data_IF_586087916832
#
_entry.id   IF_586087916832
#
_cell.length_a   1.000
_cell.length_b   1.000
_cell.length_c   1.000
_cell.angle_alpha   90.00
_cell.angle_beta   90.00
_cell.angle_gamma   90.00
#
_symmetry.space_group_name_H-M   'P 1'
#
loop_
_entity.id
_entity.type
_entity.pdbx_description
1 polymer ?
#
# COMPACT_ATOMS: atom_id res chain seq x y z
N UNK A 1 77.08 -15.36 42.04
CA UNK A 1 76.08 -14.62 41.01
C UNK A 1 74.70 -15.04 40.91
N UNK A 2 73.74 -13.69 41.67
CA UNK A 2 72.75 -14.08 42.20
C UNK A 2 71.36 -13.91 41.13
N UNK A 3 71.11 -14.48 40.21
CA UNK A 3 70.54 -13.97 38.71
C UNK A 3 68.79 -14.20 40.41
N UNK A 4 68.17 -13.13 39.46
CA UNK A 4 66.93 -12.13 40.28
C UNK A 4 65.98 -13.13 39.54
N UNK A 5 65.10 -13.68 40.33
CA UNK A 5 64.08 -14.60 39.73
C UNK A 5 62.87 -13.46 40.01
N UNK A 6 62.78 -11.80 39.67
CA UNK A 6 61.73 -10.69 39.67
C UNK A 6 60.28 -10.99 38.25
N UNK A 7 60.86 -11.58 37.30
CA UNK A 7 60.07 -12.02 35.97
C UNK A 7 58.78 -12.57 36.00
N UNK A 8 58.64 -13.63 37.08
CA UNK A 8 57.42 -14.52 36.79
C UNK A 8 56.17 -14.13 37.21
N UNK A 9 56.19 -13.59 38.54
CA UNK A 9 54.86 -13.06 38.92
C UNK A 9 54.26 -11.87 38.26
N UNK A 10 54.79 -10.96 37.41
CA UNK A 10 54.25 -10.53 36.44
C UNK A 10 53.84 -10.78 35.23
N UNK A 11 54.10 -11.43 34.86
CA UNK A 11 53.85 -12.42 33.43
C UNK A 11 52.54 -12.91 33.56
N UNK A 12 52.19 -13.92 34.77
CA UNK A 12 50.64 -14.18 35.17
C UNK A 12 49.80 -13.15 35.50
N UNK A 13 50.38 -12.14 35.94
CA UNK A 13 49.30 -10.64 36.55
C UNK A 13 48.43 -10.34 35.17
N UNK A 14 49.45 -10.03 34.00
CA UNK A 14 49.23 -9.48 32.51
C UNK A 14 48.20 -10.66 32.33
N UNK A 15 48.88 -11.90 32.24
CA UNK A 15 47.75 -13.05 31.28
C UNK A 15 46.51 -13.12 32.27
N UNK A 16 46.41 -12.62 33.30
CA UNK A 16 45.24 -12.65 34.11
C UNK A 16 44.19 -11.75 33.27
N UNK A 17 44.08 -10.41 32.98
CA UNK A 17 43.77 -9.25 32.73
C UNK A 17 43.15 -9.67 31.17
N UNK A 18 44.16 -10.21 30.47
CA UNK A 18 43.97 -10.65 29.04
C UNK A 18 42.65 -11.16 29.12
N UNK A 19 42.76 -12.16 30.35
CA UNK A 19 41.90 -13.58 30.26
C UNK A 19 40.54 -12.95 30.63
N UNK A 20 40.21 -11.72 31.49
CA UNK A 20 39.18 -11.63 32.37
C UNK A 20 38.66 -10.24 31.14
N UNK A 21 39.59 -9.77 30.30
CA UNK A 21 38.65 -8.78 29.34
C UNK A 21 38.68 -9.72 28.16
N UNK A 22 39.26 -10.32 27.65
CA UNK A 22 38.31 -11.31 26.69
C UNK A 22 37.38 -12.13 27.30
N UNK A 23 37.20 -12.50 28.48
CA UNK A 23 35.78 -13.30 28.44
C UNK A 23 34.95 -11.96 28.70
N UNK A 24 34.98 -10.80 29.07
CA UNK A 24 33.97 -9.89 29.37
C UNK A 24 33.52 -9.23 27.75
N UNK A 25 34.49 -9.03 27.12
CA UNK A 25 34.18 -9.12 25.47
C UNK A 25 33.66 -9.73 25.30
N UNK A 26 33.75 -11.42 25.31
CA UNK A 26 33.32 -12.43 24.42
C UNK A 26 31.60 -12.08 25.07
N UNK A 27 31.13 -12.12 26.67
CA UNK A 27 29.56 -12.03 27.23
C UNK A 27 28.86 -10.98 26.74
N UNK A 28 29.62 -10.23 26.21
CA UNK A 28 28.96 -8.21 25.66
C UNK A 28 28.70 -8.69 24.94
N UNK A 29 29.27 -8.92 23.63
CA UNK A 29 29.28 -9.79 22.18
C UNK A 29 28.10 -11.01 22.02
N UNK A 30 28.07 -11.79 23.23
CA UNK A 30 27.14 -13.19 22.96
C UNK A 30 25.79 -12.26 24.00
N UNK A 31 26.17 -11.29 24.56
CA UNK A 31 24.28 -11.08 24.71
C UNK A 31 23.94 -9.90 24.54
N UNK A 32 24.42 -9.13 23.22
CA UNK A 32 23.78 -8.35 22.24
C UNK A 32 23.46 -9.36 20.97
N UNK A 33 23.58 -10.69 20.95
CA UNK A 33 23.03 -11.61 20.09
C UNK A 33 21.55 -12.03 20.37
N UNK A 34 21.18 -12.03 21.62
CA UNK A 34 19.68 -12.88 21.96
C UNK A 34 18.78 -11.75 21.69
N UNK A 35 18.63 -10.81 21.66
CA UNK A 35 17.37 -9.61 20.86
C UNK A 35 16.95 -9.61 19.98
N UNK A 36 17.69 -9.85 18.94
CA UNK A 36 17.53 -9.43 17.40
C UNK A 36 17.11 -10.23 16.31
N UNK A 37 16.28 -11.55 17.15
CA UNK A 37 15.27 -12.60 15.80
C UNK A 37 14.55 -12.69 16.22
N UNK A 38 13.78 -12.52 17.51
CA UNK A 38 12.44 -12.27 17.28
C UNK A 38 11.65 -11.03 17.22
N UNK A 39 12.41 -10.19 16.84
CA UNK A 39 12.20 -8.68 16.50
C UNK A 39 11.33 -8.31 15.44
N UNK A 40 12.57 -9.01 14.49
CA UNK A 40 12.69 -9.32 12.59
C UNK A 40 11.16 -9.94 12.81
N UNK A 41 10.69 -11.05 13.34
CA UNK A 41 9.78 -11.93 12.91
C UNK A 41 8.26 -11.38 13.19
N UNK A 42 8.30 -10.61 14.20
CA UNK A 42 6.93 -9.55 14.45
C UNK A 42 6.60 -8.43 13.30
N UNK A 43 7.82 -7.71 12.98
CA UNK A 43 7.68 -6.80 12.24
C UNK A 43 7.56 -7.07 10.90
N UNK A 44 7.60 -7.89 10.41
CA UNK A 44 7.66 -9.39 9.32
C UNK A 44 6.31 -9.36 8.87
N UNK A 45 5.61 -9.95 9.96
CA UNK A 45 4.36 -9.98 10.07
C UNK A 45 3.56 -8.57 9.79
N UNK A 46 3.49 -7.31 10.65
CA UNK A 46 2.90 -6.49 10.84
C UNK A 46 3.29 -5.69 9.45
N UNK A 47 3.91 -5.91 8.84
CA UNK A 47 4.56 -5.40 7.05
C UNK A 47 3.85 -6.22 6.18
N UNK A 48 3.27 -7.78 6.17
CA UNK A 48 2.78 -8.37 5.40
C UNK A 48 1.50 -8.17 5.33
N UNK A 49 1.01 -7.91 6.65
CA UNK A 49 -0.33 -7.50 7.02
C UNK A 49 -0.84 -5.95 6.47
N UNK A 50 0.38 -4.83 6.36
CA UNK A 50 -0.01 -3.90 5.37
C UNK A 50 0.41 -4.24 3.80
N UNK A 51 0.85 -4.82 3.82
CA UNK A 51 0.67 -5.25 1.96
C UNK A 51 -0.30 -6.22 1.76
N UNK A 52 -0.87 -6.98 2.44
CA UNK A 52 -2.03 -7.01 2.40
C UNK A 52 -3.20 -6.23 1.88
N UNK A 53 -3.50 -5.38 3.24
CA UNK A 53 -4.29 -4.51 3.33
C UNK A 53 -4.18 -3.54 2.09
N UNK A 54 -3.20 -3.23 1.22
CA UNK A 54 -3.07 -2.42 0.10
C UNK A 54 -3.08 -3.16 -1.21
N UNK A 55 -2.82 -4.43 -0.58
CA UNK A 55 -3.03 -5.27 -2.48
C UNK A 55 -4.82 -5.14 -2.27
N UNK A 56 -5.91 -5.43 -1.20
CA UNK A 56 -7.44 -5.26 -0.77
C UNK A 56 -7.84 -3.95 -1.69
N UNK A 57 -7.31 -2.84 -0.93
CA UNK A 57 -7.18 -1.94 -1.36
C UNK A 57 -7.21 -1.57 -2.81
N UNK A 58 -5.80 -1.88 -3.06
CA UNK A 58 -6.09 -1.81 -4.71
C UNK A 58 -7.06 -2.62 -5.58
N UNK A 59 -7.02 -3.91 -5.30
CA UNK A 59 -8.41 -4.78 -5.95
C UNK A 59 -9.44 -4.20 -6.09
N UNK A 60 -9.76 -3.62 -4.99
CA UNK A 60 -11.26 -2.61 -4.73
C UNK A 60 -11.40 -1.54 -5.43
N UNK A 61 -10.26 -0.89 -5.67
CA UNK A 61 -10.29 0.20 -6.42
C UNK A 61 -10.08 0.15 -7.81
N UNK A 62 -9.77 -0.58 -8.42
CA UNK A 62 -9.51 -1.43 -9.85
C UNK A 62 -10.90 -1.95 -9.69
N UNK A 63 -11.31 -2.48 -9.20
CA UNK A 63 -13.17 -3.46 -9.60
C UNK A 63 -14.52 -2.02 -9.54
N UNK A 64 -13.62 -1.05 -8.77
CA UNK A 64 -14.51 0.02 -8.61
C UNK A 64 -14.89 0.95 -9.64
N UNK A 65 -13.56 1.10 -9.99
CA UNK A 65 -13.02 1.99 -11.68
C UNK A 65 -13.97 0.95 -12.75
N UNK A 66 -13.62 0.24 -12.57
CA UNK A 66 -14.04 -0.96 -13.80
C UNK A 66 -15.40 -0.90 -13.79
N UNK A 67 -16.25 -1.10 -12.76
CA UNK A 67 -17.68 -0.98 -12.63
C UNK A 67 -18.44 0.25 -12.98
N UNK A 68 -17.31 1.03 -12.75
CA UNK A 68 -18.20 2.38 -12.66
C UNK A 68 -18.27 2.76 -14.10
N UNK A 69 -17.15 2.33 -14.98
CA UNK A 69 -16.50 3.45 -16.26
C UNK A 69 -17.39 3.07 -17.48
N UNK A 70 -18.62 2.32 -17.11
CA UNK A 70 -19.71 2.69 -18.38
C UNK A 70 -21.23 3.03 -17.38
N UNK A 71 -20.99 3.66 -16.76
CA UNK A 71 -22.63 4.29 -15.68
C UNK A 71 -22.00 5.99 -15.86
N UNK A 72 -23.50 6.18 -16.03
CA UNK A 72 -23.92 7.68 -16.25
C UNK A 72 -23.62 8.36 -14.49
N UNK A 73 -22.68 8.94 -14.16
CA UNK A 73 -22.71 9.53 -12.71
C UNK A 73 -22.37 10.99 -12.99
N UNK A 74 -23.15 11.42 -12.01
CA UNK A 74 -23.28 12.89 -11.44
C UNK A 74 -21.88 13.06 -10.44
N UNK A 75 -21.59 12.57 -9.94
CA UNK A 75 -20.06 12.61 -8.87
C UNK A 75 -19.08 11.27 -8.64
N UNK A 76 -18.49 11.44 -9.93
CA UNK A 76 -17.52 9.97 -10.09
C UNK A 76 -16.70 9.68 -8.87
N UNK A 77 -16.46 10.62 -8.17
CA UNK A 77 -15.47 10.32 -6.91
C UNK A 77 -15.90 9.95 -5.62
N UNK A 78 -17.40 10.70 -4.94
CA UNK A 78 -18.30 10.19 -4.11
C UNK A 78 -18.73 8.51 -4.32
N UNK A 79 -19.69 8.23 -5.81
CA UNK A 79 -19.81 7.40 -6.35
C UNK A 79 -18.29 5.89 -6.16
N UNK A 80 -17.01 6.63 -6.41
CA UNK A 80 -15.96 5.71 -6.45
C UNK A 80 -15.85 5.41 -4.87
N UNK A 81 -15.92 6.18 -3.81
CA UNK A 81 -15.31 5.78 -2.32
C UNK A 81 -16.44 5.18 -2.05
N UNK A 82 -18.05 5.24 -2.44
CA UNK A 82 -18.81 4.28 -1.89
C UNK A 82 -18.82 2.24 -1.92
N UNK A 83 -18.05 2.58 -3.01
CA UNK A 83 -18.01 1.10 -3.62
C UNK A 83 -16.69 0.04 -3.31
N UNK A 84 -15.74 1.55 -3.26
CA UNK A 84 -14.20 1.10 -2.51
C UNK A 84 -14.20 0.70 -1.17
N UNK A 85 -15.41 1.15 -0.31
CA UNK A 85 -15.42 1.40 0.47
C UNK A 85 -16.40 0.11 1.33
N UNK A 86 -17.41 -0.87 0.62
CA UNK A 86 -18.00 -1.53 0.43
C UNK A 86 -16.86 -2.93 -0.05
N UNK A 87 -16.14 -2.88 -1.20
CA UNK A 87 -15.65 -4.01 -1.51
C UNK A 87 -14.06 -4.44 -0.68
N UNK A 88 -13.86 -3.13 0.02
CA UNK A 88 -12.30 -3.40 1.14
C UNK A 88 -13.23 -3.64 2.78
N UNK A 89 -14.47 -3.28 2.77
CA UNK A 89 -15.16 -4.16 3.72
C UNK A 89 -15.62 -5.74 3.68
N UNK A 90 -15.14 -6.05 2.64
CA UNK A 90 -15.38 -7.24 2.24
C UNK A 90 -14.02 -8.44 2.24
N UNK A 91 -13.10 -7.68 1.96
CA UNK A 91 -11.76 -7.75 1.68
C UNK A 91 -10.76 -8.05 2.95
N UNK A 92 -11.47 -6.96 3.91
CA UNK A 92 -10.54 -6.68 5.54
C UNK A 92 -11.22 -7.65 6.39
N UNK A 93 -11.61 -8.35 6.32
CA UNK A 93 -11.62 -9.82 7.42
C UNK A 93 -10.31 -10.40 7.80
N UNK A 94 -9.82 -10.06 9.10
CA UNK A 94 -8.71 -10.43 9.88
C UNK A 94 -8.59 -10.50 10.65
N UNK A 95 -9.71 -11.70 11.12
CA UNK A 95 -10.03 -12.47 12.11
C UNK A 95 -8.45 -13.34 12.72
N UNK A 96 -7.89 -13.91 11.93
CA UNK A 96 -6.58 -14.71 12.15
C UNK A 96 -5.46 -14.67 11.09
N UNK A 97 -4.82 -13.38 10.88
CA UNK A 97 -3.48 -13.46 10.35
C UNK A 97 -2.03 -13.58 10.88
N UNK A 98 -1.48 -14.96 10.70
CA UNK A 98 -0.41 -15.39 11.21
C UNK A 98 -0.45 -15.05 12.52
N UNK A 99 -1.20 -15.32 13.58
CA UNK A 99 -0.90 -15.41 15.09
C UNK A 99 -0.73 -14.16 15.25
N UNK A 100 -0.85 -13.13 14.47
CA UNK A 100 -1.59 -11.80 15.04
C UNK A 100 -3.05 -11.62 15.42
N UNK A 101 -3.38 -10.77 16.51
CA UNK A 101 -4.92 -10.69 17.16
C UNK A 101 -4.72 -9.10 16.77
N UNK A 102 -5.89 -8.93 15.44
CA UNK A 102 -5.73 -8.00 15.09
C UNK A 102 -7.17 -7.09 15.28
N UNK A 103 -7.20 -6.25 15.99
CA UNK A 103 -8.58 -4.90 16.61
C UNK A 103 -8.67 -4.54 15.25
N UNK A 104 -10.24 -3.90 14.61
CA UNK A 104 -10.51 -3.34 13.74
C UNK A 104 -11.40 -2.42 14.06
N UNK A 105 -11.44 -1.54 14.17
CA UNK A 105 -12.46 -0.04 14.51
C UNK A 105 -12.97 0.22 13.67
N UNK A 106 -13.02 -0.51 12.26
CA UNK A 106 -13.69 -0.43 10.95
C UNK A 106 -13.24 0.94 10.29
N UNK A 107 -13.52 1.03 8.83
CA UNK A 107 -13.21 2.29 7.64
C UNK A 107 -13.60 3.49 8.47
N UNK A 108 -12.80 4.81 8.85
CA UNK A 108 -13.20 5.83 9.33
C UNK A 108 -13.35 6.89 7.42
N UNK A 109 -12.61 6.65 6.52
CA UNK A 109 -12.76 7.49 5.44
C UNK A 109 -11.48 6.75 4.72
N UNK A 110 -12.41 6.90 3.66
CA UNK A 110 -11.86 6.36 1.86
C UNK A 110 -11.96 7.87 1.06
N UNK A 111 -10.67 8.37 0.55
CA UNK A 111 -10.64 9.39 -0.29
C UNK A 111 -10.28 9.41 -1.46
N UNK A 112 -10.44 9.64 -2.21
CA UNK A 112 -10.50 9.53 -3.45
C UNK A 112 -10.00 10.56 -4.10
N UNK A 113 -8.90 10.46 -5.17
CA UNK A 113 -8.49 11.73 -5.79
C UNK A 113 -7.94 11.59 -7.78
N UNK A 114 -8.58 12.26 -8.26
CA UNK A 114 -8.24 11.98 -10.02
C UNK A 114 -7.24 12.65 -9.99
N UNK A 115 -6.23 12.42 -10.68
CA UNK A 115 -5.13 13.28 -11.37
C UNK A 115 -5.26 13.91 -11.94
N UNK A 116 -4.68 15.19 -12.34
CA UNK A 116 -5.50 16.46 -13.46
C UNK A 116 -5.53 15.90 -14.95
N UNK A 117 -4.28 15.11 -15.28
CA UNK A 117 -4.73 13.98 -16.48
C UNK A 117 -5.72 13.53 -16.37
N UNK A 118 -6.05 12.97 -15.61
CA UNK A 118 -7.60 12.14 -15.26
C UNK A 118 -6.64 11.02 -15.77
N UNK A 119 -5.97 10.19 -15.66
CA UNK A 119 -5.11 8.66 -16.10
C UNK A 119 -4.87 8.01 -14.95
N UNK A 120 -5.30 8.25 -13.88
CA UNK A 120 -4.57 7.82 -12.50
C UNK A 120 -5.52 8.42 -11.47
N UNK A 121 -6.19 7.18 -10.44
CA UNK A 121 -6.89 7.44 -9.17
C UNK A 121 -5.91 7.38 -7.96
N UNK A 122 -6.14 8.10 -7.02
CA UNK A 122 -5.05 7.86 -6.05
C UNK A 122 -6.38 7.77 -4.69
N UNK A 123 -6.07 6.35 -4.24
CA UNK A 123 -7.18 5.95 -2.96
C UNK A 123 -6.68 6.32 -1.69
N UNK A 124 -6.61 7.19 -0.70
CA UNK A 124 -6.23 6.96 0.32
C UNK A 124 -7.21 6.54 1.36
N UNK A 125 -6.98 5.61 2.30
CA UNK A 125 -8.28 4.89 3.31
C UNK A 125 -7.73 4.65 4.72
N UNK A 126 -8.35 5.74 5.40
CA UNK A 126 -8.02 5.56 7.03
C UNK A 126 -8.72 4.19 7.91
N UNK A 127 -8.20 3.40 8.28
CA UNK A 127 -8.73 2.04 9.18
C UNK A 127 -7.92 1.97 9.87
N UNK A 128 -7.79 2.50 11.46
CA UNK A 128 -6.86 2.11 12.50
C UNK A 128 -6.99 0.25 12.78
N UNK A 129 -5.78 -0.06 12.66
CA UNK A 129 -5.50 -1.42 13.05
C UNK A 129 -4.95 -1.37 14.29
N UNK A 130 -5.39 -2.24 15.16
CA UNK A 130 -4.64 -2.33 16.89
C UNK A 130 -4.02 -3.84 16.54
N UNK A 131 -2.92 -4.50 15.83
CA UNK A 131 -1.89 -5.33 16.30
C UNK A 131 -0.99 -5.96 17.48
N UNK A 132 -1.63 -7.54 18.17
CA UNK A 132 -1.47 -7.45 19.10
C UNK A 132 -0.47 -9.06 18.77
N UNK A 133 0.79 -8.95 18.99
CA UNK A 133 1.77 -10.25 19.15
C UNK A 133 2.05 -10.72 20.47
N UNK A 134 2.71 -11.66 20.78
CA UNK A 134 2.94 -12.37 22.08
C UNK A 134 3.08 -11.26 23.18
N UNK A 135 3.89 -10.76 22.76
CA UNK A 135 4.76 -9.30 23.62
C UNK A 135 5.13 -8.10 22.94
N UNK A 136 4.42 -7.64 21.82
CA UNK A 136 4.71 -6.69 20.87
C UNK A 136 3.50 -6.08 20.76
N UNK A 137 3.05 -4.85 20.28
CA UNK A 137 2.00 -4.11 19.78
C UNK A 137 2.68 -3.19 18.82
N UNK A 138 1.28 -3.02 17.93
CA UNK A 138 1.75 -2.14 16.48
C UNK A 138 0.49 -1.66 16.60
N UNK A 139 0.84 -0.08 15.23
CA UNK A 139 -0.76 0.18 15.13
C UNK A 139 -0.03 0.95 13.47
N UNK A 140 -1.55 0.14 12.44
CA UNK A 140 -1.42 0.69 11.34
C UNK A 140 -2.87 1.13 11.20
N UNK A 141 -2.92 2.56 10.50
CA UNK A 141 -4.17 3.13 9.73
C UNK A 141 -4.23 3.69 8.61
N UNK A 142 -3.07 3.51 8.20
CA UNK A 142 -3.18 4.53 6.84
C UNK A 142 -2.86 3.79 5.38
N UNK A 143 -3.91 3.44 4.74
CA UNK A 143 -3.64 2.66 3.32
C UNK A 143 -3.24 3.46 2.34
N UNK A 144 -2.91 3.16 1.34
CA UNK A 144 -3.32 4.11 -0.11
C UNK A 144 -2.60 3.39 -1.65
N UNK A 145 -3.44 3.34 -2.17
CA UNK A 145 -2.85 3.04 -3.65
C UNK A 145 -3.49 4.11 -4.53
N UNK A 146 -2.62 3.80 -5.92
CA UNK A 146 -2.56 4.18 -7.44
C UNK A 146 -3.24 3.37 -7.97
N UNK A 147 -4.12 3.50 -8.67
CA UNK A 147 -4.85 2.70 -9.66
C UNK A 147 -5.41 3.75 -11.17
N UNK A 148 -4.69 2.94 -12.11
CA UNK A 148 -4.43 3.64 -13.89
C UNK A 148 -6.55 3.63 -13.84
N UNK A 149 -6.90 5.00 -14.19
CA UNK A 149 -7.66 5.10 -15.28
C UNK A 149 -7.85 4.40 -16.25
N UNK A 150 -8.92 3.76 -16.59
CA UNK A 150 -9.06 3.12 -17.98
C UNK A 150 -9.09 3.90 -19.28
N UNK A 151 -8.06 3.72 -20.08
CA UNK A 151 -7.26 4.63 -20.93
C UNK A 151 -8.38 4.96 -21.89
N UNK A 152 -9.53 3.60 -22.35
CA UNK A 152 -10.55 2.89 -22.85
C UNK A 152 -12.08 3.84 -22.15
N UNK A 153 -11.83 5.27 -21.73
CA UNK A 153 -12.96 5.62 -21.06
C UNK A 153 -13.89 6.06 -22.45
N UNK A 154 -14.22 5.47 -23.23
CA UNK A 154 -14.68 5.51 -24.76
C UNK A 154 -16.31 5.90 -24.65
N UNK A 155 -16.68 6.76 -25.41
CA UNK A 155 -18.40 6.59 -24.94
C UNK A 155 -18.84 6.18 -26.87
N UNK A 156 -19.83 5.42 -27.16
CA UNK A 156 -20.43 5.55 -28.70
C UNK A 156 -21.11 6.93 -28.49
N UNK A 157 -20.84 7.59 -30.01
CA UNK A 157 -21.05 9.13 -30.19
C UNK A 157 -22.47 8.38 -31.65
N UNK A 158 -23.22 9.34 -31.75
CA UNK A 158 -23.35 9.31 -33.47
C UNK A 158 -22.75 9.89 -34.35
N UNK A 159 -22.42 9.02 -35.03
CA UNK A 159 -21.50 9.88 -36.39
C UNK A 159 -21.79 9.23 -38.01
N UNK A 160 -21.07 10.27 -38.44
CA UNK A 160 -21.41 9.73 -40.22
C UNK A 160 -20.27 8.46 -41.04
N UNK A 161 -20.14 8.40 -41.61
CA UNK A 161 -19.21 7.28 -42.33
C UNK A 161 -18.21 7.70 -42.40
N UNK A 162 -17.21 8.81 -41.48
CA UNK A 162 -16.06 9.28 -41.49
C UNK A 162 -15.38 9.26 -39.99
N UNK A 163 -16.45 9.02 -39.09
CA UNK A 163 -16.67 9.18 -38.02
C UNK A 163 -15.99 10.15 -37.25
N UNK A 164 -17.52 10.90 -37.83
CA UNK A 164 -17.70 12.71 -37.17
C UNK A 164 -18.57 12.65 -36.78
N UNK A 165 -18.55 13.28 -35.55
CA UNK A 165 -20.01 13.36 -34.87
C UNK A 165 -20.89 14.41 -35.36
N UNK A 166 -22.52 13.63 -35.36
CA UNK A 166 -23.03 14.24 -36.20
C UNK A 166 -24.05 15.44 -35.27
N UNK A 167 -23.53 15.48 -33.64
CA UNK A 167 -24.06 16.52 -32.54
C UNK A 167 -23.09 17.45 -32.08
N UNK A 168 -23.35 18.49 -31.54
CA UNK A 168 -22.22 19.41 -30.45
C UNK A 168 -23.30 18.71 -29.09
N UNK A 169 -22.30 18.43 -28.05
CA UNK A 169 -22.76 17.93 -26.83
C UNK A 169 -21.30 17.78 -25.59
N UNK A 170 -21.82 17.71 -24.52
CA UNK A 170 -21.09 17.40 -23.28
C UNK A 170 -21.51 16.17 -22.52
N UNK A 171 -20.30 15.33 -23.19
CA UNK A 171 -20.55 13.81 -22.31
C UNK A 171 -19.58 13.55 -21.42
N UNK A 172 -20.63 12.71 -20.04
CA UNK A 172 -19.94 12.24 -19.40
C UNK A 172 -19.32 11.03 -19.22
N UNK A 173 -18.30 10.58 -19.00
CA UNK A 173 -18.10 8.95 -19.26
C UNK A 173 -16.63 8.97 -18.44
N UNK A 174 -16.50 8.36 -17.15
CA UNK A 174 -15.46 7.85 -16.24
C UNK A 174 -15.00 9.27 -15.59
N UNK A 175 -15.67 9.92 -15.21
CA UNK A 175 -15.87 11.06 -14.72
C UNK A 175 -15.00 12.20 -15.01
N UNK A 176 -14.40 11.90 -16.92
CA UNK A 176 -14.08 12.96 -17.81
C UNK A 176 -15.99 13.59 -18.38
N UNK A 177 -15.57 14.74 -18.43
CA UNK A 177 -16.75 15.83 -19.54
C UNK A 177 -15.65 15.79 -20.53
N UNK A 178 -16.28 15.26 -22.04
CA UNK A 178 -15.98 15.04 -23.13
C UNK A 178 -16.91 15.81 -23.82
N UNK A 179 -16.24 16.86 -24.34
CA UNK A 179 -16.52 18.53 -25.26
C UNK A 179 -16.72 17.86 -26.54
N UNK A 180 -17.67 17.50 -27.56
CA UNK A 180 -17.59 17.00 -28.93
C UNK A 180 -18.58 18.37 -29.19
N UNK A 181 -17.63 18.69 -30.46
CA UNK A 181 -18.66 19.17 -31.29
C UNK A 181 -18.75 18.78 -32.84
N UNK A 182 -20.03 19.22 -33.38
CA UNK A 182 -20.14 18.70 -34.54
C UNK A 182 -19.01 18.37 -35.55
N UNK A 183 -19.32 17.39 -36.68
CA UNK A 183 -18.02 17.63 -37.19
C UNK A 183 -16.72 16.71 -36.70
N UNK A 184 -16.57 17.08 -35.19
CA UNK A 184 -15.62 16.59 -34.99
C UNK A 184 -14.69 14.87 -35.19
N UNK A 185 -13.74 14.59 -35.64
CA UNK A 185 -13.61 13.36 -35.60
C UNK A 185 -13.23 12.65 -34.64
N UNK A 186 -13.93 11.43 -34.35
CA UNK A 186 -13.78 10.63 -33.30
C UNK A 186 -13.56 9.31 -33.31
N UNK A 187 -12.17 8.97 -33.09
CA UNK A 187 -11.55 7.63 -33.57
C UNK A 187 -10.52 6.93 -32.52
N UNK A 188 -10.96 5.66 -32.09
CA UNK A 188 -10.01 4.93 -31.50
C UNK A 188 -10.15 3.83 -31.48
N UNK A 189 -9.06 3.04 -31.51
CA UNK A 189 -8.32 1.63 -32.22
C UNK A 189 -9.19 1.38 -32.76
N UNK A 190 -9.88 2.10 -34.08
CA UNK A 190 -10.98 1.16 -35.17
C UNK A 190 -11.86 1.69 -35.16
N UNK A 191 -12.21 1.86 -34.05
CA UNK A 191 -14.10 2.02 -33.74
C UNK A 191 -14.14 3.54 -33.43
N UNK A 192 -15.66 4.09 -34.16
CA UNK A 192 -16.15 5.48 -33.88
C UNK A 192 -16.28 5.74 -32.53
N UNK A 193 -15.46 6.15 -31.68
CA UNK A 193 -15.72 6.61 -30.38
C UNK A 193 -14.84 8.02 -29.45
N UNK A 194 -16.12 8.27 -29.21
CA UNK A 194 -15.12 9.47 -28.22
C UNK A 194 -14.45 9.39 -26.83
N UNK A 195 -13.08 9.57 -27.15
CA UNK A 195 -12.11 9.39 -25.76
C UNK A 195 -11.55 10.48 -26.06
#
# INVERSE_FOLDING_TARGET
MFCKKRGQVTVYIILGIIIVTAVITLVVVLSDRSETQETSTFQNRVESLKDHMNRCLESSAESAVYELANEKIANYENELEKRIRKKVEACSNLDTYEGLTVEQEGIRSVNVKISEEKTKVFVEMVLPLKIKGEDKESKLSRFSTEVKLLKECCIPVEVDEDCRSLEDGEFKSCGIILKLNKGQKVQYGGKCVAC
#
